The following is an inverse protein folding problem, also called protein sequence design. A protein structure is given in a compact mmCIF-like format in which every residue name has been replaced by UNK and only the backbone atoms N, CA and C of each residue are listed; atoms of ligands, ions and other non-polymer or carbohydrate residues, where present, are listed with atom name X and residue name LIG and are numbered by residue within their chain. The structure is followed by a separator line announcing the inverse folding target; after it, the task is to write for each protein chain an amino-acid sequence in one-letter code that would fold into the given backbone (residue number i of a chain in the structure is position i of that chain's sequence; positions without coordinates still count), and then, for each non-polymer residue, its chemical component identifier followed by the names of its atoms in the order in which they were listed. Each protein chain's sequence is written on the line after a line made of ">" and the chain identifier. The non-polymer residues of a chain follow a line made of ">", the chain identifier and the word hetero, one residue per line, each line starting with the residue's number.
data_IF_100852987268
#
_entry.id   IF_100852987268
#
_cell.length_a   1.000
_cell.length_b   1.000
_cell.length_c   1.000
_cell.angle_alpha   90.00
_cell.angle_beta   90.00
_cell.angle_gamma   90.00
#
_symmetry.space_group_name_H-M   'P 1'
#
loop_
_entity.id
_entity.type
_entity.pdbx_description
1 polymer ?
#
# COMPACT_ATOMS: atom_id res chain seq x y z
N UNK A 1 -5.58 -28.16 22.64
CA UNK A 1 -6.19 -27.34 22.94
C UNK A 1 -7.50 -27.64 23.82
N UNK A 2 -8.07 -28.87 23.72
CA UNK A 2 -9.19 -29.47 24.73
C UNK A 2 -9.33 -29.34 26.27
N UNK A 3 -8.22 -28.19 26.47
CA UNK A 3 -7.94 -28.28 28.25
C UNK A 3 -8.17 -26.95 28.36
N UNK A 4 -7.69 -26.10 27.34
CA UNK A 4 -7.85 -24.85 27.55
C UNK A 4 -9.69 -24.33 27.02
N UNK A 5 -10.19 -25.17 26.32
CA UNK A 5 -11.43 -25.11 26.29
C UNK A 5 -12.69 -25.46 27.14
N UNK A 6 -12.02 -25.99 28.21
CA UNK A 6 -12.62 -26.34 29.66
C UNK A 6 -12.92 -25.35 30.48
N UNK A 7 -14.00 -24.93 30.47
CA UNK A 7 -14.94 -24.50 31.92
C UNK A 7 -14.01 -24.10 33.04
N UNK A 8 -13.38 -24.92 33.84
CA UNK A 8 -12.77 -25.57 34.87
C UNK A 8 -11.78 -25.09 34.99
N UNK A 9 -10.59 -24.61 33.77
CA UNK A 9 -9.19 -24.76 33.47
C UNK A 9 -8.63 -23.26 33.02
N UNK A 10 -7.95 -22.49 33.76
CA UNK A 10 -6.87 -21.45 33.09
C UNK A 10 -5.94 -22.22 33.00
N UNK A 11 -4.97 -21.50 31.56
CA UNK A 11 -3.90 -22.27 31.39
C UNK A 11 -3.23 -20.87 30.80
N UNK A 12 -2.21 -20.61 32.09
CA UNK A 12 -0.97 -19.16 31.67
C UNK A 12 0.27 -19.95 30.96
N UNK A 13 0.73 -19.27 30.06
CA UNK A 13 1.97 -19.84 29.79
C UNK A 13 2.60 -18.79 29.06
N UNK A 14 3.94 -18.74 30.24
CA UNK A 14 5.15 -17.64 29.81
C UNK A 14 5.89 -17.74 29.02
N UNK A 15 6.08 -17.38 27.95
CA UNK A 15 6.83 -17.97 26.66
C UNK A 15 8.08 -16.61 26.31
N UNK A 16 9.29 -17.12 25.67
CA UNK A 16 10.09 -16.25 24.87
C UNK A 16 10.73 -16.77 23.68
N UNK A 17 9.90 -17.89 23.61
CA UNK A 17 9.91 -18.32 21.86
C UNK A 17 8.86 -17.64 20.93
N UNK A 18 9.42 -16.91 19.85
CA UNK A 18 9.21 -16.34 18.71
C UNK A 18 8.02 -17.30 18.18
N UNK A 19 8.19 -18.32 17.91
CA UNK A 19 7.60 -19.58 16.91
C UNK A 19 5.94 -19.99 17.93
N UNK A 20 6.55 -19.83 19.41
CA UNK A 20 5.00 -20.33 20.40
C UNK A 20 4.11 -19.44 19.89
N UNK A 21 4.14 -17.86 20.04
CA UNK A 21 3.58 -16.77 20.12
C UNK A 21 2.75 -16.66 18.71
N UNK A 22 3.34 -17.05 17.73
CA UNK A 22 2.80 -17.28 16.42
C UNK A 22 1.41 -18.17 16.66
N UNK A 23 1.41 -19.05 17.06
CA UNK A 23 0.51 -20.26 16.80
C UNK A 23 -0.64 -20.26 18.09
N UNK A 24 -0.39 -18.52 19.22
CA UNK A 24 -2.08 -18.17 19.88
C UNK A 24 -2.36 -17.31 19.38
N UNK A 25 -4.07 -17.26 19.66
CA UNK A 25 -4.61 -16.34 19.44
C UNK A 25 -4.11 -14.77 20.01
N UNK A 26 -4.33 -13.79 18.88
CA UNK A 26 -3.37 -12.56 19.65
C UNK A 26 -3.97 -12.08 20.84
N UNK A 27 -5.84 -11.85 21.30
CA UNK A 27 -6.30 -11.72 22.49
C UNK A 27 -5.70 -12.36 23.80
N UNK A 28 -4.84 -13.43 23.62
CA UNK A 28 -4.42 -14.42 24.49
C UNK A 28 -3.06 -13.74 24.84
N UNK A 29 -2.64 -13.15 24.00
CA UNK A 29 -0.77 -12.53 23.86
C UNK A 29 -1.47 -11.52 25.58
N UNK A 30 -0.38 -11.42 26.33
CA UNK A 30 -0.39 -10.15 27.25
C UNK A 30 1.17 -10.22 26.99
N UNK A 31 1.98 -8.83 27.04
CA UNK A 31 3.21 -8.86 27.50
C UNK A 31 3.76 -7.84 28.82
N UNK A 32 4.55 -8.26 29.09
CA UNK A 32 4.78 -8.08 30.51
C UNK A 32 6.43 -7.06 30.60
N UNK A 33 6.69 -6.33 31.16
CA UNK A 33 7.43 -5.92 30.83
C UNK A 33 7.74 -4.81 32.44
N UNK A 34 8.76 -5.12 33.38
CA UNK A 34 8.88 -4.46 34.36
C UNK A 34 7.87 -4.17 35.86
N UNK A 35 6.82 -5.34 35.32
CA UNK A 35 5.91 -5.53 36.38
C UNK A 35 4.58 -5.23 35.71
N UNK A 36 4.62 -4.23 34.73
CA UNK A 36 3.52 -3.91 33.47
C UNK A 36 3.13 -5.32 32.61
N UNK A 37 1.49 -5.06 32.59
CA UNK A 37 0.76 -6.19 31.84
C UNK A 37 0.20 -5.66 30.73
N UNK A 38 0.15 -5.46 29.33
CA UNK A 38 -0.20 -4.95 28.88
C UNK A 38 -1.58 -6.13 28.14
N UNK A 39 -2.31 -5.79 27.55
CA UNK A 39 -3.19 -6.45 26.51
C UNK A 39 -2.41 -6.54 24.66
N UNK A 40 -2.59 -7.33 23.67
CA UNK A 40 -2.31 -7.12 22.45
C UNK A 40 -2.70 -6.13 21.82
N UNK A 41 -2.00 -5.41 21.49
CA UNK A 41 -2.67 -4.08 20.54
C UNK A 41 -1.51 -3.20 19.70
N UNK A 42 -1.71 -2.35 19.14
CA UNK A 42 -0.59 -1.95 18.14
C UNK A 42 0.61 -1.99 18.52
N UNK A 43 0.76 -1.03 19.69
CA UNK A 43 2.01 -0.78 20.90
C UNK A 43 2.50 -2.13 21.13
N UNK A 44 2.09 -2.93 21.54
CA UNK A 44 2.90 -4.62 22.08
C UNK A 44 2.93 -4.90 20.78
N UNK A 45 2.26 -5.13 19.38
CA UNK A 45 2.90 -5.59 18.64
C UNK A 45 4.15 -5.15 17.75
N UNK A 46 4.38 -4.26 18.23
CA UNK A 46 5.57 -2.84 17.56
C UNK A 46 6.78 -3.44 19.10
N UNK A 47 6.42 -3.90 19.86
CA UNK A 47 7.15 -4.27 21.02
C UNK A 47 7.73 -5.57 20.65
N UNK A 48 6.47 -6.54 20.36
CA UNK A 48 7.16 -7.99 19.89
C UNK A 48 7.93 -8.34 18.47
N UNK A 49 7.56 -7.60 17.47
CA UNK A 49 8.32 -7.44 16.45
C UNK A 49 9.55 -7.02 16.69
N UNK A 50 10.07 -5.85 17.88
CA UNK A 50 11.07 -4.99 17.88
C UNK A 50 11.83 -6.31 18.47
N UNK A 51 11.02 -6.81 19.66
CA UNK A 51 12.24 -7.53 20.74
C UNK A 51 12.57 -9.12 20.29
N UNK A 52 11.50 -10.04 19.67
CA UNK A 52 11.33 -11.42 19.23
C UNK A 52 11.65 -11.08 17.55
N UNK A 53 11.80 -10.41 16.55
CA UNK A 53 11.91 -10.17 15.13
C UNK A 53 10.72 -11.33 14.81
N UNK A 54 9.43 -11.74 15.27
CA UNK A 54 8.75 -12.25 14.11
C UNK A 54 7.60 -11.45 14.32
N UNK A 55 6.27 -11.63 13.44
CA UNK A 55 4.98 -11.46 13.58
C UNK A 55 4.10 -12.37 14.18
N UNK A 56 3.39 -11.82 15.15
CA UNK A 56 2.49 -12.78 15.94
C UNK A 56 1.26 -13.77 14.94
N UNK A 57 0.47 -14.04 14.66
CA UNK A 57 -0.27 -14.62 14.12
C UNK A 57 -1.16 -12.95 13.91
N UNK A 58 -0.62 -12.25 12.88
CA UNK A 58 -1.23 -11.40 12.14
C UNK A 58 -0.75 -11.32 10.80
N UNK A 59 -1.54 -11.06 10.16
CA UNK A 59 -1.19 -10.58 8.42
C UNK A 59 -0.24 -9.40 7.95
N UNK A 60 -0.10 -9.68 6.69
CA UNK A 60 0.74 -8.53 6.19
C UNK A 60 0.01 -8.01 5.10
N UNK A 61 0.26 -6.44 4.87
CA UNK A 61 -0.66 -6.17 3.82
C UNK A 61 0.50 -5.48 2.63
N UNK A 62 -0.05 -6.03 1.69
CA UNK A 62 0.83 -6.07 0.27
C UNK A 62 0.24 -4.86 -0.83
N UNK A 63 0.71 -4.02 -1.05
CA UNK A 63 0.13 -2.66 -2.23
C UNK A 63 1.28 -3.20 -3.29
N UNK A 64 0.37 -3.97 -4.01
CA UNK A 64 0.83 -4.33 -5.60
C UNK A 64 0.66 -3.38 -6.97
N UNK A 65 1.65 -2.81 -7.03
CA UNK A 65 1.74 -1.61 -8.04
C UNK A 65 2.76 -2.17 -9.29
N UNK A 66 2.69 -1.51 -10.54
CA UNK A 66 3.02 -1.76 -11.67
C UNK A 66 4.85 -2.05 -11.62
N UNK A 67 5.53 -0.92 -10.98
CA UNK A 67 6.41 -0.22 -10.82
C UNK A 67 7.07 0.65 -10.30
N UNK A 68 8.95 0.55 -10.06
CA UNK A 68 9.13 1.23 -8.79
C UNK A 68 8.47 2.97 -8.69
N UNK A 69 8.60 3.23 -9.83
CA UNK A 69 8.11 4.89 -9.75
C UNK A 69 6.89 4.99 -9.33
N UNK A 70 5.55 4.15 -9.24
CA UNK A 70 4.40 4.07 -9.08
C UNK A 70 4.72 4.14 -7.41
N UNK A 71 5.47 3.02 -6.95
CA UNK A 71 5.81 2.63 -5.33
C UNK A 71 6.83 4.40 -5.11
N UNK A 72 7.54 4.67 -5.65
CA UNK A 72 8.04 6.09 -4.78
C UNK A 72 7.52 7.52 -5.18
N UNK A 73 5.76 6.93 -5.84
CA UNK A 73 5.56 8.45 -6.01
C UNK A 73 4.60 8.25 -5.12
N UNK A 74 3.73 6.95 -4.60
CA UNK A 74 2.91 6.58 -3.38
C UNK A 74 3.77 6.73 -1.87
N UNK A 75 4.97 6.72 -1.62
CA UNK A 75 5.84 6.85 -0.47
C UNK A 75 6.14 8.37 -0.57
N UNK A 76 6.05 9.28 -1.62
CA UNK A 76 6.20 10.93 -1.50
C UNK A 76 5.28 10.88 -1.39
N UNK A 77 4.33 11.09 -1.83
CA UNK A 77 2.81 11.98 -1.60
C UNK A 77 2.58 11.02 0.21
N UNK A 78 2.62 10.34 0.65
CA UNK A 78 2.20 9.77 1.45
C UNK A 78 3.29 10.59 2.84
N UNK A 79 4.36 10.57 2.33
CA UNK A 79 5.25 11.60 3.75
C UNK A 79 5.55 12.75 3.55
N UNK A 80 4.89 13.45 2.54
CA UNK A 80 4.76 15.41 1.89
C UNK A 80 3.20 15.32 2.27
N UNK A 81 2.37 14.89 2.19
CA UNK A 81 0.81 15.00 2.71
C UNK A 81 0.49 14.81 4.32
N UNK A 82 0.33 15.38 4.69
CA UNK A 82 0.17 14.73 6.30
C UNK A 82 -1.27 14.57 6.77
N UNK A 83 -2.55 14.63 5.57
CA UNK A 83 -3.56 13.88 6.08
C UNK A 83 -3.39 12.49 5.54
N UNK A 84 -2.82 12.44 4.54
CA UNK A 84 -2.51 11.11 3.89
C UNK A 84 -1.45 10.10 5.07
N UNK A 85 -0.74 10.71 5.44
CA UNK A 85 0.40 10.10 6.59
C UNK A 85 -0.43 9.73 7.76
N UNK A 86 -1.22 10.58 8.40
CA UNK A 86 -2.23 10.66 9.25
C UNK A 86 -2.99 9.34 9.50
N UNK A 87 -3.64 9.17 8.24
CA UNK A 87 -4.39 7.98 7.81
C UNK A 87 -3.82 6.59 7.66
N UNK A 88 -2.48 6.24 7.55
CA UNK A 88 -1.35 5.58 7.72
C UNK A 88 -0.39 6.21 7.58
N UNK A 89 0.82 5.49 7.94
CA UNK A 89 2.07 6.09 7.84
C UNK A 89 2.87 5.19 7.12
N UNK A 90 3.11 5.05 5.83
CA UNK A 90 3.52 3.60 5.07
C UNK A 90 4.83 3.55 5.57
N UNK A 91 6.00 4.04 5.55
CA UNK A 91 7.11 3.73 5.94
C UNK A 91 7.44 3.58 7.48
N UNK A 92 6.62 4.12 8.74
CA UNK A 92 6.17 3.10 9.62
C UNK A 92 5.93 1.36 9.77
N UNK A 93 4.62 1.38 8.86
CA UNK A 93 4.19 -0.05 8.45
C UNK A 93 5.14 -0.77 7.75
N UNK A 94 6.15 -0.56 6.68
CA UNK A 94 7.26 -0.96 6.32
C UNK A 94 8.26 -1.38 7.17
N UNK A 95 8.38 -0.75 8.45
CA UNK A 95 9.48 -1.13 9.25
C UNK A 95 9.10 -1.71 10.49
N UNK A 96 8.05 -1.80 10.86
CA UNK A 96 7.14 -2.81 11.48
C UNK A 96 6.90 -4.21 10.95
N UNK A 97 7.39 -4.06 9.40
CA UNK A 97 6.84 -4.91 8.40
C UNK A 97 5.36 -5.82 8.24
N UNK A 98 4.77 -4.85 8.87
CA UNK A 98 3.19 -5.46 8.14
C UNK A 98 2.66 -5.10 6.80
N UNK A 99 3.63 -4.01 6.40
CA UNK A 99 2.99 -3.41 4.99
C UNK A 99 4.54 -3.72 4.16
N UNK A 100 4.03 -4.16 2.98
CA UNK A 100 5.40 -4.26 1.97
C UNK A 100 4.70 -4.15 0.27
N UNK A 101 5.72 -3.17 -0.47
CA UNK A 101 5.38 -3.27 -1.94
C UNK A 101 5.41 -4.54 -2.90
N UNK A 102 4.68 -4.62 -3.69
CA UNK A 102 4.88 -5.83 -4.82
C UNK A 102 5.08 -5.18 -6.11
N UNK A 103 6.14 -5.18 -6.86
CA UNK A 103 6.49 -4.59 -7.72
C UNK A 103 6.24 -5.58 -9.06
N UNK A 104 4.76 -5.51 -9.80
CA UNK A 104 4.72 -6.49 -10.59
C UNK A 104 5.46 -6.14 -12.54
N UNK A 105 6.50 -5.10 -11.96
CA UNK A 105 6.96 -4.97 -13.55
C UNK A 105 6.25 -4.76 -14.82
N UNK A 106 5.63 -4.52 -14.84
CA UNK A 106 3.96 -4.24 -16.17
C UNK A 106 4.22 -6.41 -16.71
N UNK A 107 4.83 -6.47 -17.55
CA UNK A 107 4.22 -7.66 -18.33
C UNK A 107 3.64 -8.97 -17.61
N UNK A 108 4.47 -9.53 -16.58
CA UNK A 108 3.91 -10.34 -15.51
C UNK A 108 2.80 -10.15 -14.95
N UNK A 109 1.79 -9.20 -14.69
CA UNK A 109 0.54 -8.75 -14.11
C UNK A 109 -0.36 -10.34 -13.79
N UNK A 110 -0.70 -10.80 -14.46
CA UNK A 110 -1.25 -11.85 -15.27
C UNK A 110 -0.54 -13.29 -14.05
N UNK A 111 0.43 -13.39 -14.89
CA UNK A 111 0.84 -14.78 -14.16
C UNK A 111 1.34 -14.57 -12.96
N UNK A 112 1.60 -13.63 -12.31
CA UNK A 112 1.86 -13.10 -10.58
C UNK A 112 0.24 -13.32 -9.77
N UNK A 113 -0.50 -12.68 -10.67
CA UNK A 113 -2.10 -12.99 -10.16
C UNK A 113 -2.52 -15.07 -10.42
N UNK A 114 -1.93 -15.33 -11.34
CA UNK A 114 -1.96 -16.54 -11.68
C UNK A 114 -1.62 -17.52 -10.34
N UNK A 115 -0.39 -17.56 -10.20
CA UNK A 115 0.53 -17.88 -8.48
C UNK A 115 0.41 -18.30 -7.77
N UNK A 116 -0.32 -17.05 -7.46
CA UNK A 116 -0.84 -16.42 -6.37
C UNK A 116 -0.36 -16.63 -4.96
N UNK A 117 0.43 -16.31 -5.24
CA UNK A 117 1.92 -16.75 -3.48
C UNK A 117 1.28 -16.61 -2.50
N UNK A 118 0.44 -15.25 -1.94
CA UNK A 118 -0.21 -15.06 -0.94
C UNK A 118 -1.31 -16.68 -0.52
N UNK A 119 -1.63 -17.38 -1.27
CA UNK A 119 -2.68 -18.43 -1.00
C UNK A 119 -2.40 -19.29 0.40
N UNK A 120 -3.39 -18.83 0.57
CA UNK A 120 -3.41 -19.92 2.60
C UNK A 120 -2.65 -19.26 3.53
N UNK A 121 -1.94 -17.57 3.30
CA UNK A 121 -1.36 -16.71 4.21
C UNK A 121 -2.28 -15.82 4.61
N UNK A 122 -2.16 -15.18 5.75
CA UNK A 122 -2.45 -14.06 6.51
C UNK A 122 -2.32 -12.98 5.67
N UNK A 123 -2.12 -13.01 4.76
CA UNK A 123 -1.81 -11.75 3.99
C UNK A 123 -3.15 -11.18 2.93
N UNK A 124 -2.88 -9.76 2.90
CA UNK A 124 -3.97 -9.44 2.10
C UNK A 124 -3.29 -8.40 0.16
N UNK A 125 -3.77 -8.32 -0.34
CA UNK A 125 -3.68 -7.59 -1.38
C UNK A 125 -4.15 -6.38 -1.78
N UNK A 126 -3.46 -5.43 -2.40
CA UNK A 126 -3.89 -4.19 -2.81
C UNK A 126 -3.40 -3.73 -4.19
N UNK A 127 -4.49 -3.97 -4.83
CA UNK A 127 -3.79 -3.75 -5.99
C UNK A 127 -4.42 -2.62 -6.93
N UNK A 128 -3.37 -1.63 -7.17
CA UNK A 128 -3.91 -0.76 -7.71
C UNK A 128 -2.65 -0.23 -9.23
N UNK A 129 -3.68 -0.20 -10.33
CA UNK A 129 -2.70 -0.27 -11.68
C UNK A 129 -3.38 1.22 -12.36
N UNK A 130 -2.58 1.45 -13.30
CA UNK A 130 -2.63 2.44 -14.53
C UNK A 130 -4.35 2.03 -15.09
N UNK A 131 -5.04 2.68 -15.46
CA UNK A 131 -6.27 3.08 -16.08
C UNK A 131 -5.44 2.73 -17.12
N UNK A 132 -4.54 3.48 -18.41
CA UNK A 132 -4.36 3.25 -19.30
C UNK A 132 -4.85 3.55 -20.16
N UNK A 133 -4.75 3.77 -21.90
CA UNK A 133 -5.33 3.53 -22.74
C UNK A 133 -6.39 2.75 -23.29
N UNK A 134 -6.45 1.98 -22.40
CA UNK A 134 -7.01 0.58 -22.98
C UNK A 134 -7.56 -0.43 -21.47
N UNK A 135 -7.54 -0.08 -20.65
CA UNK A 135 -8.17 -0.62 -18.91
C UNK A 135 -7.51 -1.72 -18.97
N UNK A 136 -6.08 -2.41 -19.25
CA UNK A 136 -5.65 -3.92 -19.82
C UNK A 136 -5.62 -4.86 -18.20
N UNK A 137 -5.96 -4.26 -17.23
CA UNK A 137 -5.16 -4.81 -16.23
C UNK A 137 -6.67 -5.26 -15.51
N UNK A 138 -8.34 -4.29 -16.13
CA UNK A 138 -9.23 -5.09 -15.56
C UNK A 138 -9.69 -6.15 -15.38
N UNK A 139 -9.13 -7.31 -16.21
CA UNK A 139 -9.68 -8.60 -15.80
C UNK A 139 -9.10 -9.06 -14.66
N UNK A 140 -8.00 -8.92 -14.73
CA UNK A 140 -6.57 -9.19 -13.89
C UNK A 140 -7.09 -8.80 -11.94
N UNK A 141 -7.42 -7.30 -11.97
CA UNK A 141 -8.33 -7.27 -11.01
C UNK A 141 -9.70 -8.04 -10.46
N UNK A 142 -10.61 -8.09 -11.70
CA UNK A 142 -11.85 -8.90 -11.05
C UNK A 142 -11.66 -10.60 -10.88
N UNK A 143 -10.30 -10.91 -11.14
CA UNK A 143 -9.69 -12.46 -10.79
C UNK A 143 -9.33 -11.98 -9.07
N UNK A 144 -8.71 -10.93 -9.09
CA UNK A 144 -8.42 -10.80 -7.80
C UNK A 144 -9.31 -10.46 -6.83
N UNK A 145 -10.30 -9.88 -6.80
CA UNK A 145 -11.77 -9.58 -6.81
C UNK A 145 -12.31 -11.30 -6.16
N UNK A 146 -12.34 -12.33 -7.63
CA UNK A 146 -12.98 -12.92 -6.81
C UNK A 146 -12.35 -14.45 -6.19
N UNK A 147 -11.47 -13.74 -5.89
CA UNK A 147 -10.75 -14.88 -4.54
C UNK A 147 -11.67 -15.09 -3.46
N UNK A 148 -12.01 -14.18 -3.00
CA UNK A 148 -12.47 -13.88 -1.49
C UNK A 148 -11.85 -13.89 -0.35
N UNK A 149 -10.16 -13.59 -0.28
CA UNK A 149 -9.77 -13.31 0.98
C UNK A 149 -9.30 -12.43 1.26
N UNK A 150 -10.61 -10.98 1.05
CA UNK A 150 -10.17 -10.25 1.10
C UNK A 150 -9.55 -8.83 0.12
N UNK A 151 -8.50 -9.74 -0.78
CA UNK A 151 -7.38 -9.06 -1.44
C UNK A 151 -8.50 -8.01 -1.88
N UNK A 152 -8.43 -6.95 -3.02
CA UNK A 152 -8.92 -5.93 -3.52
C UNK A 152 -8.23 -5.46 -4.70
N UNK A 153 -8.77 -5.07 -5.89
CA UNK A 153 -7.83 -3.82 -6.44
C UNK A 153 -8.83 -2.75 -7.41
N UNK A 154 -8.17 -1.67 -7.99
CA UNK A 154 -8.58 -0.83 -8.80
C UNK A 154 -7.75 -0.24 -9.48
N UNK A 155 -8.13 0.53 -10.83
CA UNK A 155 -7.68 1.08 -11.40
C UNK A 155 -7.72 2.69 -11.44
N UNK A 156 -6.67 3.52 -11.42
CA UNK A 156 -6.60 4.95 -11.71
C UNK A 156 -7.64 5.55 -11.81
N UNK A 157 -8.20 6.46 -11.92
CA UNK A 157 -9.56 7.28 -12.67
C UNK A 157 -8.93 8.14 -13.73
N UNK A 158 -7.32 8.37 -13.42
CA UNK A 158 -6.64 9.11 -14.81
C UNK A 158 -5.79 8.20 -15.47
N UNK A 159 -5.03 8.40 -16.69
CA UNK A 159 -4.37 7.31 -16.91
C UNK A 159 -3.42 6.86 -16.80
N UNK A 160 -2.38 7.09 -16.11
CA UNK A 160 -1.08 7.00 -15.32
C UNK A 160 -1.16 7.71 -14.22
N UNK A 161 -0.19 7.30 -13.23
CA UNK A 161 0.18 8.07 -12.05
C UNK A 161 0.84 9.36 -12.24
N UNK A 162 1.57 9.16 -13.47
CA UNK A 162 2.13 10.52 -13.74
C UNK A 162 1.16 11.71 -13.98
N UNK A 163 -0.22 11.54 -14.50
CA UNK A 163 -1.29 12.63 -15.01
C UNK A 163 -1.93 13.04 -13.13
N UNK A 164 -1.19 12.45 -12.31
CA UNK A 164 -1.62 13.44 -10.30
C UNK A 164 -0.08 14.18 -10.56
N UNK A 165 0.78 14.43 -11.50
CA UNK A 165 1.33 15.17 -10.80
C UNK A 165 0.84 16.61 -11.28
N UNK A 166 0.72 17.96 -10.54
CA UNK A 166 0.29 18.58 -11.31
C UNK A 166 1.12 19.98 -12.35
N UNK A 167 0.45 19.97 -13.04
CA UNK A 167 1.19 20.63 -14.43
C UNK A 167 2.56 21.87 -14.26
N UNK A 168 1.76 22.55 -12.94
CA UNK A 168 2.99 23.86 -12.93
C UNK A 168 3.85 22.98 -12.33
N UNK A 169 3.98 22.30 -11.82
CA UNK A 169 5.73 21.52 -10.90
C UNK A 169 6.17 20.67 -12.64
N UNK A 170 5.86 20.03 -13.54
CA UNK A 170 6.33 20.39 -14.86
C UNK A 170 6.86 21.25 -15.87
N UNK A 171 5.58 21.71 -15.70
CA UNK A 171 6.15 23.29 -16.80
C UNK A 171 7.67 24.01 -15.86
N UNK A 172 7.33 24.19 -14.77
CA UNK A 172 8.34 25.00 -14.27
C UNK A 172 10.08 23.71 -14.20
N UNK A 173 9.74 22.39 -13.98
CA UNK A 173 10.73 21.51 -14.39
C UNK A 173 11.81 21.35 -15.64
N UNK A 174 10.98 21.53 -16.56
CA UNK A 174 11.11 21.29 -18.40
C UNK A 174 11.18 22.66 -18.66
N UNK A 175 10.61 23.91 -18.36
CA UNK A 175 10.58 24.84 -18.77
C UNK A 175 10.15 24.78 -20.18
N UNK A 176 8.53 23.72 -20.10
CA UNK A 176 7.38 23.97 -21.24
C UNK A 176 6.28 24.34 -20.44
N UNK A 177 5.19 24.59 -21.68
CA UNK A 177 3.96 25.10 -21.24
C UNK A 177 2.89 23.61 -21.66
N UNK A 178 1.92 23.69 -20.99
CA UNK A 178 0.74 22.66 -21.15
C UNK A 178 -0.31 23.92 -21.10
N UNK A 179 -0.42 25.03 -21.94
CA UNK A 179 -1.69 25.50 -21.79
C UNK A 179 -2.46 25.06 -22.95
N UNK A 180 -2.29 24.67 -23.38
CA UNK A 180 -3.07 23.49 -24.97
C UNK A 180 -3.92 22.65 -24.39
N UNK A 181 -3.52 21.99 -23.47
CA UNK A 181 -4.16 20.80 -23.24
C UNK A 181 -4.79 20.43 -21.90
N UNK A 182 -6.64 20.75 -22.99
CA UNK A 182 -7.58 20.41 -22.18
C UNK A 182 -7.55 19.35 -21.03
N UNK A 183 -7.40 17.90 -22.29
CA UNK A 183 -8.02 16.79 -21.20
C UNK A 183 -6.64 16.49 -20.39
N UNK A 184 -6.02 16.90 -19.12
CA UNK A 184 -5.13 16.34 -18.89
C UNK A 184 -5.15 14.90 -18.33
N UNK A 185 -5.90 14.91 -17.87
CA UNK A 185 -6.21 13.30 -17.41
C UNK A 185 -6.00 11.78 -18.11
N UNK A 186 -6.27 11.80 -19.56
CA UNK A 186 -6.29 11.10 -20.35
C UNK A 186 -4.94 11.19 -21.37
N UNK A 187 -4.23 12.41 -20.85
CA UNK A 187 -2.80 12.28 -21.83
C UNK A 187 -1.54 11.63 -21.66
N UNK A 188 -0.74 11.14 -22.55
CA UNK A 188 0.28 10.85 -22.08
C UNK A 188 1.36 11.60 -21.62
N UNK A 189 1.41 11.94 -20.15
CA UNK A 189 2.43 13.12 -20.17
C UNK A 189 3.59 12.83 -20.42
N UNK A 190 4.48 11.54 -20.39
CA UNK A 190 6.04 12.02 -20.78
C UNK A 190 5.99 12.15 -22.33
N UNK A 191 5.09 11.61 -23.02
CA UNK A 191 5.50 11.67 -24.43
C UNK A 191 5.20 13.17 -24.99
N UNK A 192 4.12 14.55 -24.16
CA UNK A 192 3.64 15.25 -24.31
C UNK A 192 5.42 16.00 -23.58
N UNK A 193 5.75 16.02 -22.53
CA UNK A 193 7.37 16.28 -22.09
C UNK A 193 8.55 16.03 -23.65
N UNK A 194 8.35 15.01 -24.11
CA UNK A 194 9.37 14.50 -24.47
C UNK A 194 9.04 15.75 -26.23
N UNK A 195 7.77 15.89 -26.61
CA UNK A 195 7.39 16.13 -28.00
C UNK A 195 8.03 18.11 -27.59
N UNK A 196 7.49 18.63 -26.59
CA UNK A 196 7.77 20.65 -25.77
C UNK A 196 9.33 20.00 -25.79
N UNK A 197 9.93 19.64 -24.76
CA UNK A 197 11.33 19.79 -24.66
C UNK A 197 12.40 19.59 -26.11
N UNK A 198 11.69 18.90 -26.93
CA UNK A 198 12.78 18.64 -28.10
C UNK A 198 14.40 18.15 -27.58
N UNK A 199 14.55 17.71 -26.56
CA UNK A 199 15.70 16.62 -26.09
C UNK A 199 15.52 15.42 -26.29
N UNK A 200 16.50 14.89 -26.40
CA UNK A 200 16.90 13.44 -26.37
C UNK A 200 16.62 13.11 -25.14
N UNK A 201 15.76 12.93 -24.20
CA UNK A 201 15.55 12.80 -22.28
C UNK A 201 15.27 11.22 -22.40
N UNK A 202 15.41 9.78 -21.90
CA UNK A 202 15.60 8.61 -21.75
C UNK A 202 13.83 8.55 -20.80
N UNK A 203 12.97 8.05 -21.33
CA UNK A 203 11.64 7.51 -20.32
C UNK A 203 11.79 7.23 -19.23
N UNK A 204 12.37 6.83 -18.95
CA UNK A 204 13.20 6.53 -17.80
C UNK A 204 13.52 7.29 -16.93
N UNK A 205 14.05 8.41 -17.43
CA UNK A 205 14.83 9.66 -16.56
C UNK A 205 13.64 10.91 -16.03
N UNK A 206 12.45 10.76 -17.63
CA UNK A 206 11.55 11.67 -16.77
C UNK A 206 10.61 11.20 -16.11
N UNK A 207 10.43 9.50 -16.17
CA UNK A 207 9.60 8.97 -15.34
C UNK A 207 10.84 9.30 -13.53
N UNK A 208 11.33 9.00 -13.41
CA UNK A 208 12.07 9.05 -11.92
C UNK A 208 12.22 10.56 -11.58
N UNK A 209 12.28 11.55 -12.64
CA UNK A 209 12.27 12.82 -12.34
C UNK A 209 10.35 13.30 -11.38
N UNK A 210 9.52 12.48 -12.41
CA UNK A 210 8.00 13.04 -11.96
C UNK A 210 7.71 12.77 -10.87
N UNK A 211 7.83 11.01 -10.48
CA UNK A 211 7.40 10.20 -9.37
C UNK A 211 8.40 10.46 -8.64
N UNK A 212 9.26 10.29 -8.52
CA UNK A 212 10.71 10.78 -7.50
C UNK A 212 11.06 12.14 -6.82
N UNK A 213 11.21 13.49 -8.15
CA UNK A 213 11.41 14.46 -7.56
C UNK A 213 10.41 15.38 -7.85
N UNK A 214 9.12 15.09 -8.52
CA UNK A 214 8.20 16.38 -8.32
C UNK A 214 7.12 15.67 -7.69
N UNK A 215 6.85 14.65 -7.11
CA UNK A 215 5.67 13.88 -6.54
C UNK A 215 6.37 14.36 -4.85
N UNK A 216 7.35 14.51 -4.10
CA UNK A 216 7.46 14.75 -3.04
C UNK A 216 7.15 16.26 -3.27
N UNK A 217 6.95 17.63 -4.10
CA UNK A 217 6.34 18.58 -4.06
C UNK A 217 4.75 18.93 -4.13
N UNK A 218 4.47 17.69 -4.03
CA UNK A 218 3.25 17.77 -4.73
C UNK A 218 1.89 17.79 -3.01
N UNK A 219 1.66 18.54 -2.79
CA UNK A 219 0.50 18.83 -1.74
C UNK A 219 -1.19 18.61 -1.54
N UNK A 220 -1.93 18.61 -0.62
CA UNK A 220 -3.73 18.17 -0.82
C UNK A 220 -3.97 18.95 -1.60
N UNK A 221 -3.80 20.26 -1.57
CA UNK A 221 -4.39 21.46 -2.98
C UNK A 221 -4.24 21.26 -4.06
N UNK A 222 -2.87 20.42 -4.06
CA UNK A 222 -2.75 20.40 -5.70
C UNK A 222 -3.44 19.16 -6.34
N UNK A 223 -3.76 18.48 -5.38
CA UNK A 223 -4.24 16.99 -5.74
C UNK A 223 -6.31 17.42 -5.67
N UNK A 224 -6.86 18.13 -4.62
CA UNK A 224 -7.84 19.12 -4.71
C UNK A 224 -8.02 19.78 -6.37
N UNK A 225 -7.32 20.71 -6.40
CA UNK A 225 -7.14 21.23 -7.60
C UNK A 225 -7.05 20.18 -9.21
N UNK A 226 -6.98 19.05 -8.91
CA UNK A 226 -6.64 17.88 -9.88
C UNK A 226 -7.93 17.38 -10.11
N UNK A 227 -8.93 17.43 -9.07
CA UNK A 227 -9.81 16.69 -8.72
C UNK A 227 -9.92 15.34 -8.49
N UNK A 228 -8.29 15.33 -8.04
CA UNK A 228 -7.79 13.73 -7.46
C UNK A 228 -7.65 13.75 -6.14
N UNK A 229 -8.38 14.34 -5.09
CA UNK A 229 -8.07 13.99 -4.00
C UNK A 229 -8.61 12.68 -2.85
N UNK A 230 -9.95 13.05 -3.10
CA UNK A 230 -10.93 11.82 -2.69
C UNK A 230 -10.44 10.17 -3.58
N UNK A 231 -10.06 10.32 -4.38
CA UNK A 231 -9.53 9.02 -4.63
C UNK A 231 -8.23 8.57 -4.28
N UNK A 232 -7.48 9.48 -4.66
CA UNK A 232 -5.54 9.26 -3.80
C UNK A 232 -6.29 8.96 -2.13
N UNK A 233 -7.04 9.81 -1.22
CA UNK A 233 -7.18 9.50 0.04
C UNK A 233 -7.99 8.25 -0.01
N UNK A 234 -8.87 7.68 -0.53
CA UNK A 234 -9.31 6.55 -0.60
C UNK A 234 -8.27 5.07 -0.76
N UNK A 235 -7.22 5.22 -1.32
CA UNK A 235 -6.45 4.57 -1.65
C UNK A 235 -5.69 3.92 -0.13
N UNK A 236 -5.26 5.31 0.34
CA UNK A 236 -4.64 4.76 1.61
C UNK A 236 -6.04 4.54 2.74
N UNK A 237 -6.76 5.01 2.95
CA UNK A 237 -8.45 4.48 3.19
C UNK A 237 -8.16 2.99 3.23
N UNK A 238 -8.19 2.55 2.26
CA UNK A 238 -8.39 1.40 1.68
C UNK A 238 -7.22 0.12 2.54
N UNK A 239 -6.12 0.81 2.27
CA UNK A 239 -4.82 0.09 3.12
C UNK A 239 -5.10 0.15 4.44
N UNK A 240 -5.65 1.21 5.22
CA UNK A 240 -5.71 1.11 6.67
C UNK A 240 -6.86 0.15 7.02
N UNK A 241 -7.62 -0.05 6.14
CA UNK A 241 -8.75 -1.02 6.79
C UNK A 241 -8.43 -2.59 6.38
N UNK A 242 -7.38 -2.12 6.01
CA UNK A 242 -6.73 -3.85 4.93
C UNK A 242 -5.33 -4.12 6.52
N UNK A 243 -4.84 -3.06 7.35
CA UNK A 243 -4.05 -2.97 7.88
C UNK A 243 -4.85 -3.70 9.55
N UNK A 244 -5.88 -2.87 9.38
CA UNK A 244 -7.02 -3.15 10.78
C UNK A 244 -7.10 -4.56 10.90
N UNK A 245 -7.18 -4.99 9.37
CA UNK A 245 -7.93 -6.32 8.60
C UNK A 245 -6.57 -7.49 9.58
N UNK A 246 -5.53 -7.33 8.89
CA UNK A 246 -4.54 -8.25 9.33
C UNK A 246 -4.37 -8.64 10.47
N UNK A 247 -4.63 -7.40 11.73
CA UNK A 247 -4.25 -6.86 13.15
C UNK A 247 -5.63 -7.47 14.12
N UNK A 248 -6.61 -7.05 13.47
CA UNK A 248 -8.06 -7.69 14.46
C UNK A 248 -8.98 -8.91 13.91
N UNK A 249 -7.80 -9.84 13.51
CA UNK A 249 -8.86 -10.91 12.46
C UNK A 249 -9.62 -12.18 13.36
N UNK A 250 -9.96 -11.76 14.91
CA UNK A 250 -10.57 -12.13 15.90
C UNK A 250 -12.37 -12.38 15.64
N UNK A 251 -12.43 -11.67 14.93
CA UNK A 251 -14.21 -11.39 14.45
C UNK A 251 -15.03 -12.32 14.11
N UNK A 252 -14.59 -13.40 12.87
CA UNK A 252 -14.78 -14.25 12.34
C UNK A 252 -15.45 -15.73 12.32
N UNK A 253 -15.13 -15.95 13.81
CA UNK A 253 -15.52 -17.25 14.20
C UNK A 253 -16.71 -17.45 15.44
N UNK A 254 -18.16 -16.90 14.79
CA UNK A 254 -19.13 -16.75 15.84
C UNK A 254 -20.32 -17.26 14.67
#
# INVERSE_FOLDING_TARGET
>A
MDLAEKDNYQILITTHSPQFIRLLPNSTIRYVERGNVENFNENVLDKIIKNLGVLPNVGKVIWCVEGKNDEQFLKNINQNIPELKKIVDIEEKIKSGLFAFNLMNGSNCGDYIDRYITKNTNAIEFHLYDKDKNEKYKSEIERVKKRGDGSNGILTQKREIENYIPKKLIEEEFNISFSDIKDWDNENIIEKIIERTKKNMKVNDIKSILNGKLSQKITKSDLEGLNAWEEVEGWFVTISEFLNKCTDKEKKNE
#
